data_IF_806929846356
#
_entry.id   IF_806929846356
#
_cell.length_a   1.000
_cell.length_b   1.000
_cell.length_c   1.000
_cell.angle_alpha   90.00
_cell.angle_beta   90.00
_cell.angle_gamma   90.00
#
_symmetry.space_group_name_H-M   'P 1'
#
loop_
_entity.id
_entity.type
_entity.pdbx_description
1 polymer ?
#
# COMPACT_ATOMS: atom_id res chain seq x y z
N UNK A 1 37.63 26.20 10.52
CA UNK A 1 36.72 24.97 10.90
C UNK A 1 35.84 24.32 9.97
N UNK A 2 36.06 23.47 8.72
CA UNK A 2 34.86 23.25 7.75
C UNK A 2 33.89 22.59 8.60
N UNK A 3 32.72 23.03 8.13
CA UNK A 3 31.17 22.53 8.67
C UNK A 3 31.05 21.56 7.88
N UNK A 4 31.23 20.05 8.27
CA UNK A 4 30.92 18.89 7.45
C UNK A 4 29.38 18.76 7.35
N UNK A 5 28.44 18.50 6.20
CA UNK A 5 27.12 18.34 5.49
C UNK A 5 26.82 16.92 6.13
N UNK A 6 26.43 17.04 7.14
CA UNK A 6 25.38 15.71 7.27
C UNK A 6 24.25 15.69 6.83
N UNK A 7 24.18 14.51 5.80
CA UNK A 7 22.78 14.27 4.82
C UNK A 7 21.99 12.82 5.39
N UNK A 8 20.59 13.25 5.74
CA UNK A 8 20.24 12.47 6.07
C UNK A 8 19.56 11.59 5.24
N UNK A 9 19.46 10.22 4.57
CA UNK A 9 18.59 9.72 4.04
C UNK A 9 18.33 8.20 3.79
N UNK A 10 17.41 7.75 3.19
CA UNK A 10 16.48 6.80 3.90
C UNK A 10 17.85 5.33 3.00
N UNK A 11 18.00 4.26 4.02
CA UNK A 11 18.71 3.20 3.36
C UNK A 11 17.69 2.08 3.03
N UNK A 12 17.70 1.54 1.84
CA UNK A 12 16.95 0.46 0.90
C UNK A 12 17.23 -0.59 1.34
N UNK A 13 16.78 -1.96 1.50
CA UNK A 13 17.50 -2.94 1.26
C UNK A 13 17.28 -3.83 0.19
N UNK A 14 18.14 -4.04 -0.41
CA UNK A 14 18.23 -4.63 -1.55
C UNK A 14 18.01 -6.09 -1.40
N UNK A 15 16.75 -6.76 -2.31
CA UNK A 15 15.90 -8.13 -2.46
C UNK A 15 16.62 -8.73 -4.03
N UNK A 16 17.66 -9.37 -3.38
CA UNK A 16 18.35 -10.09 -4.70
C UNK A 16 17.48 -10.87 -5.44
N UNK A 17 17.60 -10.96 -6.62
CA UNK A 17 16.74 -11.72 -7.99
C UNK A 17 15.33 -11.07 -7.61
N UNK A 18 15.18 -10.33 -7.12
CA UNK A 18 13.30 -9.96 -7.23
C UNK A 18 13.13 -9.63 -8.64
N UNK A 19 11.74 -9.79 -9.13
CA UNK A 19 11.09 -9.83 -10.59
C UNK A 19 10.59 -8.81 -10.38
N UNK A 20 9.77 -8.21 -11.61
CA UNK A 20 8.80 -7.69 -11.97
C UNK A 20 7.50 -8.57 -11.68
N UNK A 21 6.74 -7.86 -10.45
CA UNK A 21 5.86 -9.50 -10.22
C UNK A 21 4.68 -9.88 -11.32
N UNK A 22 4.21 -8.84 -11.88
CA UNK A 22 3.57 -9.28 -13.14
C UNK A 22 4.25 -9.90 -14.51
N UNK A 23 5.32 -10.52 -14.05
CA UNK A 23 6.66 -11.74 -15.20
C UNK A 23 6.49 -12.58 -14.56
N UNK A 24 5.85 -12.61 -13.50
CA UNK A 24 5.86 -13.99 -12.95
C UNK A 24 4.46 -14.79 -12.33
N UNK A 25 4.38 -16.31 -12.18
CA UNK A 25 3.15 -16.58 -11.99
C UNK A 25 2.34 -16.61 -10.28
N UNK A 26 1.23 -16.35 -10.52
CA UNK A 26 0.60 -16.13 -9.41
C UNK A 26 0.59 -17.02 -8.24
N UNK A 27 1.03 -18.44 -8.64
CA UNK A 27 1.01 -19.45 -7.69
C UNK A 27 2.56 -18.95 -7.30
N UNK A 28 3.46 -18.50 -7.49
CA UNK A 28 4.92 -17.98 -6.83
C UNK A 28 4.42 -17.15 -5.63
N UNK A 29 3.06 -16.38 -5.59
CA UNK A 29 3.02 -15.27 -4.98
C UNK A 29 3.11 -15.79 -3.25
N UNK A 30 3.41 -16.82 -2.36
CA UNK A 30 3.46 -17.27 -0.91
C UNK A 30 1.69 -17.19 -0.65
N UNK A 31 1.03 -17.85 -1.89
CA UNK A 31 -0.18 -18.00 -1.62
C UNK A 31 -1.38 -16.55 -1.69
N UNK A 32 -0.82 -15.29 -2.20
CA UNK A 32 -1.81 -13.74 -1.92
C UNK A 32 -2.20 -13.86 -3.69
N UNK A 33 -3.13 -13.46 -3.81
CA UNK A 33 -4.14 -13.63 -4.93
C UNK A 33 -3.92 -12.65 -5.68
N UNK A 34 -3.86 -12.18 -6.86
CA UNK A 34 -4.05 -10.83 -7.82
C UNK A 34 -5.02 -10.05 -7.21
N UNK A 35 -6.20 -10.35 -7.06
CA UNK A 35 -6.96 -9.35 -6.43
C UNK A 35 -6.26 -8.68 -5.23
N UNK A 36 -6.07 -9.02 -4.15
CA UNK A 36 -5.46 -9.08 -3.21
C UNK A 36 -4.66 -7.93 -3.42
N UNK A 37 -3.21 -8.30 -4.04
CA UNK A 37 -2.43 -7.43 -4.21
C UNK A 37 -2.82 -5.82 -4.91
N UNK A 38 -3.68 -6.57 -5.20
CA UNK A 38 -4.12 -5.03 -6.28
C UNK A 38 -4.75 -3.86 -5.41
N UNK A 39 -5.72 -4.69 -4.78
CA UNK A 39 -6.62 -4.10 -3.87
C UNK A 39 -5.85 -2.99 -2.83
N UNK A 40 -4.66 -4.44 -2.35
CA UNK A 40 -3.67 -3.56 -1.16
C UNK A 40 -2.54 -2.37 -1.80
N UNK A 41 -2.31 -2.53 -2.84
CA UNK A 41 -1.28 -1.27 -3.50
C UNK A 41 -2.01 -0.74 -3.91
N UNK A 42 -3.59 -0.44 -4.29
CA UNK A 42 -4.44 0.72 -4.18
C UNK A 42 -4.25 1.25 -2.80
N UNK A 43 -5.21 1.00 -1.55
CA UNK A 43 -5.03 1.02 -0.30
C UNK A 43 -3.77 2.49 -0.25
N UNK A 44 -2.79 1.38 -0.30
CA UNK A 44 -1.16 2.05 0.61
C UNK A 44 -1.01 3.32 -0.69
N UNK A 45 -1.40 3.50 -2.16
CA UNK A 45 -1.07 4.52 -2.78
C UNK A 45 -2.19 5.97 -2.40
N UNK A 46 -3.43 5.51 -1.92
CA UNK A 46 -4.47 6.24 -1.43
C UNK A 46 -3.94 6.51 -0.05
N UNK A 47 -3.92 5.73 0.93
CA UNK A 47 -3.22 6.07 2.14
C UNK A 47 -2.01 6.99 2.61
N UNK A 48 -1.11 7.28 1.02
CA UNK A 48 -0.10 7.78 1.50
C UNK A 48 0.14 8.71 -0.31
N UNK A 49 -1.08 8.98 -0.82
CA UNK A 49 -1.00 9.92 -2.10
C UNK A 49 -0.02 9.30 -2.86
N UNK A 50 0.63 8.38 -3.08
CA UNK A 50 1.40 7.84 -4.28
C UNK A 50 0.63 7.66 -5.46
N UNK A 51 1.05 8.91 -6.09
CA UNK A 51 0.62 8.29 -7.91
C UNK A 51 1.68 8.23 -8.76
N UNK A 52 2.81 7.75 -8.09
CA UNK A 52 3.72 6.78 -9.06
C UNK A 52 3.67 5.19 -8.88
N UNK A 53 2.53 4.74 -8.56
CA UNK A 53 2.44 3.22 -8.33
C UNK A 53 2.11 2.56 -9.87
N UNK A 54 3.67 2.18 -10.93
CA UNK A 54 3.86 1.51 -11.83
C UNK A 54 4.01 0.23 -11.74
N UNK A 55 3.98 -0.53 -13.12
CA UNK A 55 3.74 -1.91 -12.62
C UNK A 55 5.45 -2.48 -12.08
N UNK A 56 6.33 -2.02 -12.60
CA UNK A 56 7.78 -2.02 -11.97
C UNK A 56 7.86 -1.90 -10.67
N UNK A 57 7.01 -1.02 -9.86
CA UNK A 57 6.93 -0.60 -8.50
C UNK A 57 6.41 -1.94 -7.66
N UNK A 58 6.01 -2.91 -8.48
CA UNK A 58 5.47 -4.19 -7.56
C UNK A 58 6.59 -5.63 -8.32
N UNK A 59 7.04 -5.89 -6.98
CA UNK A 59 7.94 -6.77 -7.41
C UNK A 59 7.77 -7.95 -6.20
N UNK A 60 8.19 -9.38 -6.77
CA UNK A 60 8.09 -10.69 -6.05
C UNK A 60 9.99 -10.63 -5.83
N UNK A 61 9.70 -11.16 -4.33
CA UNK A 61 10.86 -11.25 -3.98
C UNK A 61 11.08 -12.21 -2.80
N UNK A 62 12.45 -12.99 -2.25
CA UNK A 62 12.47 -13.65 -0.92
C UNK A 62 11.86 -12.60 0.31
N UNK A 63 11.37 -12.98 0.99
CA UNK A 63 10.52 -12.15 2.72
C UNK A 63 12.01 -12.62 3.26
N UNK A 64 12.60 -11.72 4.28
CA UNK A 64 13.68 -11.47 4.81
C UNK A 64 13.72 -12.90 6.47
N UNK A 65 12.19 -13.05 6.94
CA UNK A 65 12.15 -13.67 8.11
C UNK A 65 12.37 -15.04 7.39
N UNK A 66 11.36 -15.69 6.56
CA UNK A 66 11.15 -16.91 6.15
C UNK A 66 12.07 -17.27 4.72
N UNK A 67 11.96 -16.50 3.71
CA UNK A 67 12.45 -16.87 2.49
C UNK A 67 11.60 -16.75 1.60
N UNK A 68 10.54 -17.10 2.01
CA UNK A 68 9.45 -17.10 0.95
C UNK A 68 8.73 -16.12 -0.20
N UNK A 69 8.79 -16.36 -1.61
CA UNK A 69 8.60 -15.53 -2.45
C UNK A 69 7.01 -14.64 -1.97
N UNK A 70 7.14 -13.32 -1.80
CA UNK A 70 5.87 -12.20 -0.98
C UNK A 70 5.45 -11.50 -2.08
N UNK A 71 4.81 -10.94 -2.89
CA UNK A 71 4.65 -9.43 -3.45
C UNK A 71 5.57 -8.26 -2.53
N UNK A 72 6.01 -7.57 -3.35
CA UNK A 72 6.86 -5.62 -2.46
C UNK A 72 6.74 -4.92 -3.20
N UNK A 73 5.76 -3.85 -2.62
CA UNK A 73 5.92 -3.09 -3.14
C UNK A 73 6.90 -1.61 -2.65
N UNK A 74 7.12 -1.46 -3.36
CA UNK A 74 8.55 -0.21 -3.36
C UNK A 74 8.25 1.12 -4.00
N UNK A 75 9.53 2.23 -3.99
CA UNK A 75 9.30 3.46 -4.88
C UNK A 75 8.31 4.38 -4.00
N UNK A 76 8.13 4.76 -2.48
CA UNK A 76 7.00 5.53 -2.24
C UNK A 76 7.71 6.99 -2.00
N UNK A 77 9.10 7.59 -2.87
CA UNK A 77 9.43 8.95 -2.57
C UNK A 77 8.94 9.58 -3.12
N UNK A 78 7.66 9.62 -3.94
CA UNK A 78 6.76 10.47 -4.10
C UNK A 78 5.54 10.38 -3.81
N UNK A 79 5.44 10.26 -2.11
CA UNK A 79 4.55 9.80 -1.43
C UNK A 79 4.31 11.18 -0.52
N UNK A 80 2.85 11.64 -0.16
CA UNK A 80 2.70 12.76 0.58
C UNK A 80 3.16 14.40 0.11
N UNK A 81 3.15 14.25 -0.95
CA UNK A 81 3.66 15.19 -1.80
C UNK A 81 2.11 16.36 -2.14
N UNK A 82 2.22 17.65 -1.67
CA UNK A 82 1.37 18.39 -1.45
C UNK A 82 0.90 18.16 -3.15
N UNK A 83 -0.70 18.14 -3.28
CA UNK A 83 -1.22 18.43 -4.92
C UNK A 83 -1.09 17.06 -5.83
N UNK A 84 -0.86 15.90 -4.60
CA UNK A 84 -1.70 14.78 -5.41
C UNK A 84 -2.63 14.32 -5.06
N UNK A 85 -2.97 13.26 -5.68
CA UNK A 85 -4.77 12.98 -5.24
C UNK A 85 -4.63 11.34 -6.29
N UNK A 86 -5.22 10.47 -4.94
CA UNK A 86 -5.20 9.03 -5.51
C UNK A 86 -6.34 8.72 -4.86
N UNK A 87 -7.41 7.53 -5.40
CA UNK A 87 -8.64 8.14 -5.00
C UNK A 87 -8.91 6.10 -5.09
N UNK A 88 -10.07 5.54 -4.16
CA UNK A 88 -10.29 3.88 -4.91
C UNK A 88 -10.96 3.72 -5.87
N UNK A 89 -11.40 4.89 -6.88
CA UNK A 89 -12.29 4.53 -7.88
C UNK A 89 -11.83 5.12 -9.22
N UNK A 90 -10.57 5.46 -9.21
CA UNK A 90 -10.04 5.97 -10.63
C UNK A 90 -8.64 6.27 -10.11
N UNK A 91 -7.31 5.40 -10.82
CA UNK A 91 -6.06 5.65 -11.22
C UNK A 91 -5.60 4.60 -12.21
N UNK A 92 -4.58 5.72 -12.20
CA UNK A 92 -4.03 5.05 -13.91
C UNK A 92 -2.41 4.24 -13.53
N UNK A 93 -2.71 3.52 -12.49
CA UNK A 93 -1.70 2.07 -12.41
C UNK A 93 -1.90 1.16 -13.17
N UNK A 94 -1.03 0.48 -13.67
CA UNK A 94 -0.93 -0.62 -14.60
C UNK A 94 -1.72 -1.99 -13.46
N UNK A 95 -2.78 -2.44 -14.51
CA UNK A 95 -3.33 -3.35 -13.99
C UNK A 95 -4.32 -3.01 -12.80
N UNK A 96 -4.42 -1.66 -12.49
CA UNK A 96 -5.24 -1.43 -11.24
C UNK A 96 -6.22 0.12 -12.01
N UNK A 97 -6.44 -0.03 -13.12
CA UNK A 97 -7.02 1.13 -13.85
C UNK A 97 -8.53 1.26 -13.20
N UNK A 98 -9.59 0.31 -13.07
CA UNK A 98 -10.97 -0.09 -12.44
C UNK A 98 -11.14 0.30 -11.19
N UNK A 99 -12.19 0.39 -10.71
CA UNK A 99 -12.87 0.56 -8.99
C UNK A 99 -12.02 -0.13 -8.13
N UNK A 100 -11.30 -0.28 -7.40
CA UNK A 100 -11.56 -1.52 -6.47
C UNK A 100 -12.51 -1.52 -5.95
N UNK A 101 -12.94 -3.44 -6.22
CA UNK A 101 -14.43 -3.61 -5.54
C UNK A 101 -14.27 -5.00 -4.80
N UNK A 102 -12.95 -5.78 -4.23
CA UNK A 102 -12.83 -6.10 -3.29
C UNK A 102 -11.62 -6.10 -2.08
N UNK A 103 -11.14 -6.31 -1.31
CA UNK A 103 -10.07 -6.03 -0.02
C UNK A 103 -10.40 -7.49 0.82
N UNK A 104 -8.88 -8.06 1.23
CA UNK A 104 -8.83 -8.92 2.29
C UNK A 104 -9.24 -8.41 3.84
N UNK A 105 -9.96 -9.68 4.58
CA UNK A 105 -10.34 -9.31 5.56
C UNK A 105 -9.74 -8.41 6.49
N UNK A 106 -8.37 -9.31 6.46
CA UNK A 106 -7.24 -8.45 6.76
C UNK A 106 -6.98 -7.32 7.13
N UNK A 107 -6.69 -7.21 6.17
CA UNK A 107 -6.70 -5.45 5.55
C UNK A 107 -7.37 -4.77 5.96
N UNK A 108 -8.91 -4.89 5.80
CA UNK A 108 -9.90 -4.00 6.25
C UNK A 108 -10.19 -4.14 7.69
N UNK A 109 -9.66 -5.01 8.51
CA UNK A 109 -9.57 -5.15 10.03
C UNK A 109 -8.79 -4.06 10.61
N UNK A 110 -7.55 -4.14 9.57
CA UNK A 110 -6.16 -3.13 10.32
C UNK A 110 -6.60 -1.86 9.53
N UNK A 111 -7.13 -1.66 8.35
CA UNK A 111 -7.68 -0.63 8.62
C UNK A 111 -8.62 -0.01 9.77
N UNK A 112 -9.78 -0.23 9.77
CA UNK A 112 -10.61 -0.12 11.02
C UNK A 112 -9.74 0.24 12.70
N UNK A 113 -8.82 -0.30 12.66
CA UNK A 113 -8.04 -0.48 13.99
C UNK A 113 -6.72 0.47 13.67
N UNK A 114 -6.65 0.80 12.64
CA UNK A 114 -5.17 1.82 12.50
C UNK A 114 -5.61 3.14 13.02
N UNK A 115 -4.84 3.47 14.00
CA UNK A 115 -4.95 4.71 14.75
C UNK A 115 -3.55 5.73 15.08
N UNK A 116 -3.59 6.69 15.31
CA UNK A 116 -2.51 7.95 16.11
C UNK A 116 -1.49 7.15 16.45
N UNK A 117 -1.67 5.81 17.82
CA UNK A 117 -0.84 5.43 17.95
C UNK A 117 0.55 4.65 17.30
N UNK A 118 -0.34 4.02 16.56
CA UNK A 118 0.59 3.65 15.35
C UNK A 118 1.79 4.15 14.32
N UNK A 119 1.47 5.12 14.18
CA UNK A 119 2.65 6.56 13.86
C UNK A 119 3.52 6.78 15.23
N UNK A 120 3.93 6.41 16.17
CA UNK A 120 4.70 6.53 17.41
C UNK A 120 5.77 6.41 17.13
N UNK A 121 6.54 5.55 16.25
CA UNK A 121 7.64 4.78 15.77
C UNK A 121 8.40 5.91 14.62
N UNK A 122 7.56 6.59 14.24
CA UNK A 122 7.81 7.37 12.87
C UNK A 122 7.35 9.00 13.19
N UNK A 123 6.61 9.45 13.90
CA UNK A 123 6.61 10.89 13.89
C UNK A 123 7.66 12.03 14.08
N UNK A 124 9.00 11.26 14.29
CA UNK A 124 9.95 11.82 13.98
C UNK A 124 9.77 12.74 12.40
N UNK A 125 9.55 11.63 11.34
CA UNK A 125 9.76 11.51 10.28
C UNK A 125 8.12 12.12 9.33
N UNK A 126 7.53 11.88 9.84
CA UNK A 126 6.14 11.80 9.69
C UNK A 126 5.59 13.03 10.75
N UNK A 127 5.08 14.15 10.20
CA UNK A 127 4.26 15.37 11.10
C UNK A 127 2.99 14.88 10.89
N UNK A 128 2.65 15.56 12.01
CA UNK A 128 1.24 15.30 12.85
C UNK A 128 0.01 15.87 11.96
N UNK A 129 0.52 16.65 10.87
CA UNK A 129 -0.25 17.11 10.04
C UNK A 129 -0.98 16.10 9.27
N UNK A 130 0.39 15.36 8.81
CA UNK A 130 0.42 14.01 7.79
C UNK A 130 -0.05 12.87 8.47
N UNK A 131 0.10 12.25 9.37
CA UNK A 131 -0.55 11.56 10.59
C UNK A 131 -2.29 11.69 10.01
N UNK A 132 -2.26 12.97 10.41
CA UNK A 132 -4.06 13.20 10.76
C UNK A 132 -4.57 12.89 8.84
N UNK A 133 -4.07 13.66 8.24
CA UNK A 133 -4.27 13.22 6.70
C UNK A 133 -4.40 11.87 6.21
N UNK A 134 -3.35 11.31 7.04
CA UNK A 134 -3.40 9.54 6.26
C UNK A 134 -4.65 9.02 7.08
N UNK A 135 -4.99 9.39 8.61
CA UNK A 135 -5.98 8.89 8.89
C UNK A 135 -7.64 9.47 8.55
N UNK A 136 -7.49 10.21 7.92
CA UNK A 136 -8.70 10.77 7.26
C UNK A 136 -8.94 9.95 6.05
N UNK A 137 -7.78 9.72 5.29
CA UNK A 137 -7.70 9.36 4.06
C UNK A 137 -8.17 7.30 4.07
N UNK A 138 -7.51 6.96 5.37
CA UNK A 138 -8.12 5.83 5.95
C UNK A 138 -9.66 5.73 6.01
N UNK A 139 -10.17 7.03 6.89
CA UNK A 139 -11.62 6.92 7.36
C UNK A 139 -12.32 6.92 5.77
N UNK A 140 -11.85 7.36 4.78
CA UNK A 140 -12.52 7.38 3.71
C UNK A 140 -12.44 5.88 2.63
N UNK A 141 -11.54 5.36 3.13
CA UNK A 141 -11.22 3.81 2.37
C UNK A 141 -12.35 2.61 3.06
N UNK A 142 -12.27 2.74 4.41
CA UNK A 142 -13.19 2.00 5.36
C UNK A 142 -14.40 2.48 4.87
N UNK A 143 -15.04 3.85 4.85
CA UNK A 143 -16.39 4.05 4.18
C UNK A 143 -16.64 3.83 3.12
N UNK A 144 -15.59 3.40 2.10
CA UNK A 144 -15.72 2.93 0.65
C UNK A 144 -16.41 1.65 0.29
N UNK A 145 -15.40 0.68 1.48
CA UNK A 145 -15.74 -0.47 1.62
C UNK A 145 -16.99 -0.68 2.13
N UNK A 146 -17.40 -0.18 3.22
CA UNK A 146 -18.70 -0.99 4.22
C UNK A 146 -19.87 -0.01 3.31
N UNK A 147 -19.27 0.74 2.27
CA UNK A 147 -20.67 1.42 1.49
C UNK A 147 -20.90 -0.01 0.74
N UNK A 148 -20.02 -0.21 0.11
CA UNK A 148 -19.95 -1.63 -1.41
C UNK A 148 -20.26 -2.67 -0.29
N UNK A 149 -20.14 -3.06 0.69
CA UNK A 149 -20.52 -4.13 1.48
C UNK A 149 -22.07 -4.55 1.73
N UNK A 150 -22.44 -3.07 1.82
CA UNK A 150 -24.17 -2.34 2.44
C UNK A 150 -24.42 -3.02 0.80
N UNK A 151 -23.98 -2.59 -0.65
CA UNK A 151 -24.88 -2.30 -1.53
C UNK A 151 -25.00 -3.93 -2.38
N UNK A 152 -23.79 -4.86 -2.22
CA UNK A 152 -22.92 -6.40 -3.11
C UNK A 152 -23.13 -7.15 -2.00
N UNK A 153 -23.15 -6.72 -0.99
CA UNK A 153 -23.52 -8.04 0.04
C UNK A 153 -21.59 -8.52 0.60
N UNK A 154 -21.28 -9.17 2.00
CA UNK A 154 -20.37 -8.81 2.66
C UNK A 154 -19.17 -9.58 1.65
N UNK A 155 -19.87 -11.21 1.40
CA UNK A 155 -19.06 -12.27 0.68
C UNK A 155 -18.31 -11.70 -0.90
N UNK A 156 -19.38 -10.66 -1.20
CA UNK A 156 -18.86 -10.20 -2.91
C UNK A 156 -17.94 -9.40 -3.00
N UNK A 157 -17.43 -8.79 -1.47
CA UNK A 157 -16.40 -7.51 -0.93
C UNK A 157 -15.10 -7.83 -0.32
N UNK A 158 -15.35 -8.75 0.76
CA UNK A 158 -14.76 -9.04 1.21
C UNK A 158 -14.10 -10.77 1.24
N UNK A 159 -12.79 -10.60 1.32
CA UNK A 159 -12.12 -11.99 0.88
C UNK A 159 -11.50 -12.77 2.08
N UNK A 160 -12.09 -13.71 2.36
CA UNK A 160 -11.57 -14.90 3.96
C UNK A 160 -10.69 -15.59 3.13
N UNK A 161 -9.48 -14.82 2.90
CA UNK A 161 -8.08 -15.72 3.15
C UNK A 161 -6.93 -14.52 3.58
#
# INVERSE_FOLDING_TARGET
IGRELIHEAPLIHLVPEAKILYDTLENEWGGVSKTVVQSDHRILSVLLHNSDGHAKNLLLGKHWVDGENRPAFIDFGASLRPGTFVTMRRYAAAGNSEPVSQVSERTLKHLKNLNESDFDSVREYVSPKEIYEILMRRDGIVSYFERLISEKGYRSVVLEK
#
